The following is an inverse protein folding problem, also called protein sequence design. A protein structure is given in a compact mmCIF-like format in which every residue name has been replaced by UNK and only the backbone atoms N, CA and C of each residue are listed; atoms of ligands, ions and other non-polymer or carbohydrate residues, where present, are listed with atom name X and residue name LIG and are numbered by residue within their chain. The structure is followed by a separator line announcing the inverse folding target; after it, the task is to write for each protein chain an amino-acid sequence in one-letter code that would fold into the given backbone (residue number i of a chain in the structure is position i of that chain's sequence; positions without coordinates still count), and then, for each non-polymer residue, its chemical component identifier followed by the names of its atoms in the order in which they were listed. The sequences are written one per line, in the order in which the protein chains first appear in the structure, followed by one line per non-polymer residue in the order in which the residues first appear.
data_IF_011447082620
#
_entry.id   IF_011447082620
#
_cell.length_a   1.000
_cell.length_b   1.000
_cell.length_c   1.000
_cell.angle_alpha   90.00
_cell.angle_beta   90.00
_cell.angle_gamma   90.00
#
_symmetry.space_group_name_H-M   'P 1'
#
loop_
_entity.id
_entity.type
_entity.pdbx_description
1 polymer ?
#
# COMPACT_ATOMS: atom_id res chain seq x y z
N UNK A 1 -14.86 -17.18 9.05
CA UNK A 1 -15.00 -17.69 7.66
C UNK A 1 -13.58 -18.58 7.33
N UNK A 2 -13.23 -19.65 7.38
CA UNK A 2 -12.24 -20.45 7.52
C UNK A 2 -11.91 -20.38 5.60
N UNK A 3 -10.72 -19.53 5.44
CA UNK A 3 -10.10 -20.20 3.77
C UNK A 3 -10.34 -21.19 3.41
N UNK A 4 -9.90 -21.52 2.11
CA UNK A 4 -10.11 -22.88 0.73
C UNK A 4 -8.16 -23.21 1.71
N UNK A 5 -7.92 -24.19 2.28
CA UNK A 5 -6.66 -24.58 2.24
C UNK A 5 -6.04 -24.11 3.88
N UNK A 6 -7.32 -23.74 4.81
CA UNK A 6 -6.62 -23.54 6.28
C UNK A 6 -7.07 -24.93 6.57
N UNK A 7 -5.83 -25.40 7.74
CA UNK A 7 -6.25 -26.24 8.42
C UNK A 7 -6.16 -26.38 9.84
N UNK A 8 -6.42 -26.99 11.16
CA UNK A 8 -5.80 -27.28 12.48
C UNK A 8 -4.79 -26.98 12.51
N UNK A 9 -3.85 -26.54 13.52
CA UNK A 9 -2.93 -27.14 13.78
C UNK A 9 -3.07 -28.66 14.81
N UNK A 10 -2.17 -29.14 14.39
CA UNK A 10 -2.21 -30.72 15.06
C UNK A 10 -2.43 -30.79 16.76
N UNK A 11 -3.21 -30.99 17.42
CA UNK A 11 -3.63 -31.07 18.51
C UNK A 11 -3.62 -29.28 19.21
N UNK A 12 -4.39 -28.37 18.41
CA UNK A 12 -5.20 -27.42 18.76
C UNK A 12 -6.19 -27.32 18.01
N UNK A 13 -6.94 -26.59 19.26
CA UNK A 13 -8.46 -26.24 19.55
C UNK A 13 -8.58 -24.65 18.97
N UNK A 14 -7.71 -24.14 18.52
CA UNK A 14 -7.58 -22.22 18.47
C UNK A 14 -6.45 -21.69 17.65
N UNK A 15 -5.96 -22.68 17.03
CA UNK A 15 -5.45 -22.01 16.09
C UNK A 15 -5.04 -22.73 14.43
N UNK A 16 -5.00 -22.13 13.56
CA UNK A 16 -4.93 -22.68 12.42
C UNK A 16 -3.59 -22.58 11.88
N UNK A 17 -3.21 -23.62 10.63
CA UNK A 17 -2.28 -23.34 9.64
C UNK A 17 -2.72 -21.79 8.63
N UNK A 18 -2.35 -20.61 8.53
CA UNK A 18 -2.88 -19.77 8.07
C UNK A 18 -2.41 -19.48 6.15
N UNK A 19 -3.21 -19.17 5.19
CA UNK A 19 -2.73 -19.60 3.94
C UNK A 19 -2.64 -17.74 3.46
N UNK A 20 -3.55 -16.43 4.24
CA UNK A 20 -3.28 -15.14 3.84
C UNK A 20 -3.12 -14.39 5.06
N UNK A 21 -2.28 -13.46 4.85
CA UNK A 21 -2.45 -12.15 5.75
C UNK A 21 -3.13 -11.44 6.22
N UNK A 22 -4.04 -11.86 7.50
CA UNK A 22 -5.15 -10.85 7.92
C UNK A 22 -4.92 -9.36 8.17
N UNK A 23 -4.92 -9.06 7.20
CA UNK A 23 -4.92 -7.30 7.16
C UNK A 23 -3.88 -6.78 7.30
N UNK A 24 -2.82 -7.17 8.02
CA UNK A 24 -1.38 -6.86 9.07
C UNK A 24 -2.10 -6.50 10.19
N UNK A 25 -2.87 -6.62 10.57
CA UNK A 25 -3.13 -5.30 12.16
C UNK A 25 -2.74 -5.53 13.60
N UNK A 26 -2.95 -7.38 13.72
CA UNK A 26 -2.48 -7.60 15.11
C UNK A 26 -1.55 -9.09 14.54
N UNK A 27 -0.26 -9.17 15.19
CA UNK A 27 0.69 -9.93 14.73
C UNK A 27 1.73 -9.87 15.86
N UNK A 28 1.58 -11.20 16.33
CA UNK A 28 3.11 -11.81 17.58
C UNK A 28 3.96 -12.52 16.81
N UNK A 29 5.27 -11.46 16.83
CA UNK A 29 6.33 -11.95 16.35
C UNK A 29 7.31 -12.47 17.24
N UNK A 30 7.79 -13.99 16.88
CA UNK A 30 9.24 -14.46 17.50
C UNK A 30 10.17 -13.77 17.23
N UNK A 31 11.48 -13.72 17.90
CA UNK A 31 12.85 -13.22 17.65
C UNK A 31 13.15 -14.15 16.65
N UNK A 32 13.05 -15.39 16.39
CA UNK A 32 13.56 -16.21 15.38
C UNK A 32 12.69 -15.85 13.90
N UNK A 33 11.44 -15.55 14.30
CA UNK A 33 10.34 -15.57 13.47
C UNK A 33 11.03 -14.11 12.34
N UNK A 34 11.34 -13.30 13.44
CA UNK A 34 11.36 -11.49 12.86
C UNK A 34 12.90 -11.46 12.00
N UNK A 35 14.32 -12.20 12.73
CA UNK A 35 15.42 -13.13 11.77
C UNK A 35 15.12 -13.63 10.56
N UNK A 36 14.17 -14.56 10.00
CA UNK A 36 14.11 -15.09 9.25
C UNK A 36 13.35 -13.98 7.96
N UNK A 37 12.46 -12.90 8.62
CA UNK A 37 12.03 -12.16 7.42
C UNK A 37 12.80 -11.18 7.29
N UNK A 38 14.22 -10.91 7.72
CA UNK A 38 15.19 -9.99 7.59
C UNK A 38 16.49 -10.66 6.87
N UNK A 39 16.37 -11.84 7.24
CA UNK A 39 17.59 -12.44 5.85
C UNK A 39 17.41 -12.63 4.72
N UNK A 40 16.24 -12.83 4.36
CA UNK A 40 15.74 -12.53 3.03
C UNK A 40 16.05 -11.40 2.50
N UNK A 41 16.59 -10.00 3.02
CA UNK A 41 16.63 -8.72 2.59
C UNK A 41 15.62 -7.74 1.92
N UNK A 42 14.80 -8.27 2.72
CA UNK A 42 13.13 -7.43 2.04
C UNK A 42 13.04 -6.18 1.47
N UNK A 43 14.20 -5.18 2.41
CA UNK A 43 14.38 -3.81 1.97
C UNK A 43 14.82 -3.73 0.67
N UNK A 44 15.51 -4.51 -0.06
CA UNK A 44 16.37 -4.23 -1.21
C UNK A 44 15.24 -4.91 -2.20
N UNK A 45 14.42 -4.79 -1.68
CA UNK A 45 13.01 -5.52 -3.15
C UNK A 45 11.92 -4.71 -2.45
N UNK A 46 11.07 -4.10 -3.48
CA UNK A 46 9.47 -3.62 -3.11
C UNK A 46 8.63 -4.57 -3.71
N UNK A 47 7.72 -4.71 -2.58
CA UNK A 47 6.58 -5.95 -2.47
C UNK A 47 5.92 -5.04 -1.49
N UNK A 48 4.63 -5.31 -1.47
CA UNK A 48 3.40 -5.28 -0.50
C UNK A 48 3.67 -5.96 0.94
N UNK A 49 3.58 -5.65 1.60
CA UNK A 49 3.51 -6.50 3.39
C UNK A 49 2.20 -7.55 3.28
N UNK A 50 1.78 -7.54 2.94
CA UNK A 50 0.49 -8.50 2.38
C UNK A 50 1.02 -9.70 1.70
N UNK A 51 1.44 -9.27 0.63
CA UNK A 51 2.24 -10.44 -0.10
C UNK A 51 3.49 -10.99 0.19
N UNK A 52 4.03 -10.25 0.97
CA UNK A 52 5.71 -10.86 1.40
C UNK A 52 5.07 -11.55 2.80
N UNK A 53 4.10 -11.90 3.42
CA UNK A 53 3.85 -12.62 4.46
C UNK A 53 3.36 -13.95 4.24
N UNK A 54 2.57 -14.03 2.99
CA UNK A 54 2.48 -15.58 2.40
C UNK A 54 3.40 -16.00 1.89
N UNK A 55 4.46 -15.23 0.85
CA UNK A 55 5.43 -16.11 0.20
C UNK A 55 6.46 -16.40 1.60
N UNK A 56 6.69 -15.50 2.59
CA UNK A 56 7.47 -16.19 3.71
C UNK A 56 7.31 -17.15 4.53
N UNK A 57 6.21 -17.66 4.54
CA UNK A 57 5.34 -18.75 4.61
C UNK A 57 4.73 -19.88 3.81
N UNK A 58 5.80 -19.77 2.36
CA UNK A 58 5.57 -20.72 1.34
C UNK A 58 4.15 -21.09 0.75
N UNK A 59 3.34 -20.07 0.93
CA UNK A 59 1.58 -20.10 0.69
C UNK A 59 1.55 -19.24 0.01
N UNK A 60 1.88 -18.26 -1.21
CA UNK A 60 1.58 -17.09 -2.10
C UNK A 60 0.91 -17.72 -3.91
N UNK A 61 -0.32 -16.96 -4.12
CA UNK A 61 -0.77 -17.79 -5.40
C UNK A 61 -0.14 -17.59 -5.91
N UNK A 62 0.78 -16.14 -6.18
CA UNK A 62 1.69 -16.07 -7.62
C UNK A 62 3.21 -16.84 -7.01
N UNK A 63 3.50 -18.33 -8.08
CA UNK A 63 4.86 -18.36 -7.91
C UNK A 63 5.95 -17.35 -8.10
N UNK A 64 5.73 -16.67 -9.31
CA UNK A 64 6.58 -15.63 -10.19
C UNK A 64 7.48 -14.59 -8.93
N UNK A 65 6.42 -14.19 -7.54
CA UNK A 65 7.08 -13.46 -7.01
C UNK A 65 7.74 -14.22 -5.86
N UNK A 66 7.80 -15.49 -5.86
CA UNK A 66 8.56 -16.43 -4.40
C UNK A 66 9.81 -16.47 -5.04
N UNK A 67 10.20 -16.24 -6.55
CA UNK A 67 11.80 -16.82 -6.66
C UNK A 67 12.41 -15.58 -6.22
N UNK A 68 12.16 -14.88 -5.92
CA UNK A 68 12.73 -13.25 -5.11
C UNK A 68 13.25 -13.38 -3.71
N UNK A 69 12.68 -14.25 -3.28
CA UNK A 69 12.33 -14.47 -1.53
C UNK A 69 13.05 -15.70 -1.36
N UNK A 70 13.93 -15.95 -0.55
CA UNK A 70 14.36 -17.48 -0.10
C UNK A 70 15.48 -17.11 1.31
N UNK A 71 15.52 -17.93 2.36
CA UNK A 71 14.52 -19.44 2.44
C UNK A 71 13.05 -18.61 3.38
N UNK A 72 12.43 -19.34 2.61
CA UNK A 72 10.74 -19.51 2.70
C UNK A 72 10.47 -20.33 3.77
N UNK A 73 10.98 -19.75 5.01
CA UNK A 73 10.34 -21.31 6.23
C UNK A 73 10.05 -20.88 7.35
N UNK A 74 9.29 -19.48 7.22
CA UNK A 74 8.81 -18.89 8.28
C UNK A 74 7.51 -20.09 8.88
N UNK A 75 7.07 -19.92 9.73
CA UNK A 75 5.80 -20.98 10.31
C UNK A 75 4.82 -19.50 11.04
N UNK A 76 3.67 -19.74 10.03
CA UNK A 76 2.74 -18.92 10.36
C UNK A 76 1.43 -19.13 10.95
N UNK A 77 1.08 -18.84 11.97
CA UNK A 77 -0.30 -19.55 11.97
C UNK A 77 -1.10 -18.20 12.82
N UNK A 78 -2.54 -18.45 12.56
CA UNK A 78 -3.90 -17.71 13.02
C UNK A 78 -4.56 -18.02 13.97
N UNK A 79 -5.31 -17.48 14.72
CA UNK A 79 -6.17 -17.99 16.02
C UNK A 79 -7.79 -18.23 15.05
N UNK A 80 -8.72 -19.03 15.79
CA UNK A 80 -9.46 -19.62 15.32
C UNK A 80 -10.39 -19.89 16.66
N UNK A 81 -11.75 -18.29 16.90
CA UNK A 81 -11.94 -17.71 16.03
C UNK A 81 -11.07 -16.05 16.01
N UNK A 82 -11.05 -15.85 15.05
CA UNK A 82 -10.05 -14.37 14.64
C UNK A 82 -10.73 -13.45 16.26
N UNK A 83 -9.26 -12.78 16.53
CA UNK A 83 -9.59 -11.71 17.79
C UNK A 83 -9.71 -10.50 17.11
N UNK A 84 -9.57 -10.06 15.89
CA UNK A 84 -9.97 -8.46 15.42
C UNK A 84 -9.74 -9.14 13.84
N UNK A 85 -11.23 -7.95 13.22
CA UNK A 85 -11.67 -8.57 12.04
C UNK A 85 -12.33 -7.43 11.49
N UNK A 86 -12.55 -6.97 10.62
CA UNK A 86 -13.06 -5.96 10.28
C UNK A 86 -14.94 -5.70 10.57
N UNK A 87 -15.47 -4.61 10.69
CA UNK A 87 -16.99 -4.62 10.77
C UNK A 87 -17.77 -4.69 9.63
N UNK A 88 -16.95 -4.52 8.42
CA UNK A 88 -17.29 -4.16 6.84
C UNK A 88 -16.58 -4.80 5.91
N UNK A 89 -16.62 -5.52 5.01
CA UNK A 89 -15.91 -6.29 4.28
C UNK A 89 -16.59 -5.42 2.79
N UNK A 90 -15.05 -5.46 1.75
CA UNK A 90 -15.07 -5.05 0.35
C UNK A 90 -16.67 -5.86 -0.02
N UNK A 91 -17.05 -4.67 -0.94
CA UNK A 91 -18.75 -5.52 -1.53
C UNK A 91 -19.70 -4.70 -0.40
N UNK A 92 -19.78 -5.14 0.74
CA UNK A 92 -20.57 -4.88 2.31
C UNK A 92 -21.37 -3.22 1.83
N UNK A 93 -22.31 -3.05 2.20
CA UNK A 93 -23.21 -1.46 2.42
C UNK A 93 -22.09 -0.88 3.24
N UNK A 94 -21.91 0.12 3.24
CA UNK A 94 -21.19 1.20 4.35
C UNK A 94 -19.44 0.81 4.45
N UNK A 95 -19.55 -0.19 3.64
CA UNK A 95 -17.77 -0.71 3.65
C UNK A 95 -17.02 0.95 2.96
N UNK A 96 -15.75 1.58 3.44
CA UNK A 96 -15.41 2.71 3.19
C UNK A 96 -14.29 2.20 3.21
N UNK A 97 -13.41 2.57 1.77
CA UNK A 97 -12.31 2.64 1.70
C UNK A 97 -11.59 3.31 0.93
N UNK A 98 -9.84 3.43 1.10
CA UNK A 98 -8.98 4.32 0.66
C UNK A 98 -8.02 3.82 -0.47
N UNK A 99 -8.33 2.63 -0.40
CA UNK A 99 -7.41 1.65 -1.33
C UNK A 99 -8.19 1.00 -2.44
N UNK A 100 -9.26 0.76 -1.88
CA UNK A 100 -10.35 0.20 -3.55
C UNK A 100 -11.04 1.12 -3.92
N UNK A 101 -10.76 1.36 -5.65
CA UNK A 101 -11.52 1.97 -6.28
C UNK A 101 -13.12 1.52 -6.99
N UNK A 102 -13.07 0.18 -6.75
CA UNK A 102 -14.48 -0.35 -7.04
C UNK A 102 -15.61 -0.15 -5.95
N UNK A 103 -16.31 0.58 -5.91
CA UNK A 103 -17.53 0.64 -5.18
C UNK A 103 -17.48 1.66 -3.98
N UNK A 104 -16.68 2.44 -3.69
CA UNK A 104 -17.12 3.44 -2.54
C UNK A 104 -17.81 4.98 -3.13
N UNK A 105 -19.28 4.66 -2.49
CA UNK A 105 -19.62 6.09 -3.16
C UNK A 105 -18.93 7.12 -2.88
N UNK A 106 -18.04 7.77 -4.46
CA UNK A 106 -17.39 8.48 -4.34
C UNK A 106 -17.88 9.95 -3.41
N UNK A 107 -17.00 10.44 -2.31
CA UNK A 107 -17.00 11.08 -1.37
C UNK A 107 -17.44 12.69 -2.08
N UNK A 108 -18.31 13.29 -2.38
CA UNK A 108 -18.34 14.42 -3.58
C UNK A 108 -17.17 15.31 -3.20
N UNK A 109 -16.14 15.29 -4.46
CA UNK A 109 -15.21 16.04 -4.26
C UNK A 109 -14.87 17.37 -3.73
N UNK A 110 -14.49 17.40 -2.61
CA UNK A 110 -14.91 19.22 -1.54
C UNK A 110 -14.62 20.27 -2.67
N UNK A 111 -13.84 20.04 -3.46
CA UNK A 111 -13.26 20.94 -4.38
C UNK A 111 -14.24 21.62 -5.77
N UNK A 112 -15.82 20.52 -5.58
CA UNK A 112 -16.81 21.00 -6.98
C UNK A 112 -17.64 21.56 -6.05
N UNK A 113 -17.88 22.16 -4.75
CA UNK A 113 -19.06 22.56 -4.10
C UNK A 113 -18.97 24.34 -3.87
N UNK A 114 -17.85 24.85 -4.47
CA UNK A 114 -17.84 26.23 -5.07
C UNK A 114 -17.61 26.70 -5.86
N UNK A 115 -18.43 26.72 -6.67
CA UNK A 115 -18.58 26.97 -8.27
C UNK A 115 -20.08 27.76 -8.37
N UNK A 116 -19.89 28.44 -6.85
CA UNK A 116 -21.18 29.27 -6.64
C UNK A 116 -20.96 30.45 -6.31
N UNK A 117 -20.46 31.38 -7.19
CA UNK A 117 -20.73 33.39 -7.18
C UNK A 117 -19.09 33.49 -6.71
N UNK A 118 -18.83 33.61 -7.99
CA UNK A 118 -17.29 34.71 -8.17
C UNK A 118 -17.75 36.00 -7.97
N UNK A 119 -17.42 36.78 -6.90
CA UNK A 119 -17.58 38.44 -6.83
C UNK A 119 -16.90 38.92 -7.57
N UNK A 120 -17.48 39.94 -8.65
CA UNK A 120 -16.48 40.53 -10.04
C UNK A 120 -15.68 41.40 -9.36
N UNK A 121 -14.22 41.24 -9.72
CA UNK A 121 -13.31 42.07 -9.69
C UNK A 121 -13.01 42.99 -10.62
N UNK A 122 -12.36 44.28 -10.17
CA UNK A 122 -12.41 45.11 -11.00
C UNK A 122 -11.80 45.19 -11.64
N UNK A 123 -11.44 45.38 -13.34
CA UNK A 123 -10.00 45.44 -14.11
C UNK A 123 -8.80 46.08 -13.92
N UNK A 124 -7.89 45.54 -13.57
CA UNK A 124 -6.68 46.22 -13.60
C UNK A 124 -5.98 46.31 -14.29
N UNK A 125 -5.40 47.44 -14.66
CA UNK A 125 -4.32 47.83 -16.49
C UNK A 125 -3.31 47.09 -16.83
N UNK A 126 -2.62 46.85 -17.78
CA UNK A 126 -1.86 45.90 -18.33
C UNK A 126 -0.83 45.71 -17.64
N UNK A 127 -0.05 44.37 -17.25
CA UNK A 127 0.91 44.48 -16.35
C UNK A 127 2.49 44.92 -17.32
N UNK A 128 3.50 45.45 -16.35
CA UNK A 128 4.83 45.92 -16.94
C UNK A 128 5.20 44.44 -16.50
N UNK A 129 6.27 43.92 -17.58
CA UNK A 129 7.19 42.71 -17.74
C UNK A 129 7.96 42.81 -16.64
N UNK A 130 8.19 41.58 -16.25
CA UNK A 130 9.37 40.93 -15.20
C UNK A 130 10.78 40.63 -15.62
N UNK A 131 11.93 41.36 -15.26
CA UNK A 131 13.11 41.01 -15.98
C UNK A 131 13.72 39.82 -15.67
N UNK A 132 14.51 39.75 -16.63
CA UNK A 132 15.49 37.78 -16.19
C UNK A 132 16.98 38.22 -16.25
N UNK A 133 17.11 37.34 -15.18
CA UNK A 133 18.61 37.54 -14.46
C UNK A 133 20.15 36.72 -15.70
N UNK A 134 21.02 37.94 -15.34
CA UNK A 134 21.60 37.82 -16.69
C UNK A 134 22.81 36.89 -15.37
N UNK A 135 23.55 36.76 -16.30
CA UNK A 135 24.51 36.44 -17.63
C UNK A 135 25.68 35.86 -17.92
N UNK A 136 26.26 35.76 -18.81
CA UNK A 136 27.77 35.61 -19.14
C UNK A 136 27.91 36.42 -20.98
N UNK A 137 29.38 37.09 -20.90
CA UNK A 137 30.01 38.04 -21.65
C UNK A 137 30.13 37.48 -23.42
N UNK A 138 29.58 38.66 -24.17
CA UNK A 138 30.42 38.58 -25.37
C UNK A 138 31.99 38.90 -25.42
N UNK A 139 32.03 37.92 -26.47
CA UNK A 139 33.47 38.05 -26.75
C UNK A 139 33.52 38.13 -28.52
N UNK A 140 33.93 39.18 -29.32
CA UNK A 140 34.28 39.89 -30.68
C UNK A 140 35.04 38.36 -31.54
N UNK A 141 34.20 38.29 -32.72
CA UNK A 141 34.83 37.94 -33.76
C UNK A 141 34.67 37.86 -35.22
N UNK A 142 34.35 39.15 -36.59
CA UNK A 142 33.92 38.35 -37.67
C UNK A 142 34.92 37.95 -38.55
N UNK A 143 34.33 37.28 -39.31
CA UNK A 143 35.14 36.85 -40.38
C UNK A 143 36.37 38.02 -41.16
N UNK A 144 37.03 37.73 -40.94
CA UNK A 144 38.48 38.01 -41.90
C UNK A 144 39.68 37.59 -41.39
#
# INVERSE_FOLDING_TARGET
MQLEGEHWVLGSTTMIHVTYSYWTLGYMITWRGAKKLLDVKPLTKMIPVDEFLPMMFDDHPDKHYMYAFEPRNLKAFSAEPLMIYPTHYTGEANYITDTDTGSSPIVPDLDKADSGDQPAVPAMGPSEGLPTPDGEPSSHGGEL
#
